data_IF_206370033355
#
_entry.id   IF_206370033355
#
_cell.length_a   1.000
_cell.length_b   1.000
_cell.length_c   1.000
_cell.angle_alpha   90.00
_cell.angle_beta   90.00
_cell.angle_gamma   90.00
#
_symmetry.space_group_name_H-M   'P 1'
#
loop_
_entity.id
_entity.type
_entity.pdbx_description
1 polymer ?
#
# COMPACT_ATOMS: atom_id res chain seq x y z
N UNK A 1 -5.18 13.17 -18.71
CA UNK A 1 -4.28 13.41 -17.29
C UNK A 1 -3.93 12.01 -16.90
N UNK A 2 -3.24 11.67 -16.46
CA UNK A 2 -2.47 10.28 -15.99
C UNK A 2 -2.88 10.31 -14.53
N UNK A 3 -3.86 8.67 -14.61
CA UNK A 3 -4.07 9.02 -12.90
C UNK A 3 -3.67 7.83 -12.08
N UNK A 4 -2.61 8.11 -11.15
CA UNK A 4 -2.37 7.01 -9.80
C UNK A 4 -3.13 6.72 -8.96
N UNK A 5 -3.46 5.60 -8.16
CA UNK A 5 -4.00 5.38 -7.30
C UNK A 5 -3.40 4.75 -5.98
N UNK A 6 -3.55 5.40 -4.80
CA UNK A 6 -2.40 4.71 -3.96
C UNK A 6 -3.53 4.43 -2.45
N UNK A 7 -3.02 2.99 -2.39
CA UNK A 7 -4.20 2.45 -1.57
C UNK A 7 -3.20 2.12 -0.27
N UNK A 8 -3.98 3.22 1.08
CA UNK A 8 -2.87 3.52 1.97
C UNK A 8 -3.34 3.21 2.73
N UNK A 9 -2.32 1.64 3.50
CA UNK A 9 -2.50 1.40 5.15
C UNK A 9 -3.82 0.55 5.15
N UNK A 10 -4.52 -0.43 4.17
CA UNK A 10 -5.88 -0.87 4.56
C UNK A 10 -5.19 -2.48 4.76
N UNK A 11 -4.87 -2.61 6.48
CA UNK A 11 -4.19 -3.90 6.66
C UNK A 11 -5.65 -4.84 7.74
N UNK A 12 -4.96 -5.80 8.31
CA UNK A 12 -6.20 -6.07 9.14
C UNK A 12 -5.99 -5.96 10.32
N UNK A 13 -4.45 -4.93 10.86
CA UNK A 13 -4.81 -4.67 12.51
C UNK A 13 -5.16 -2.81 12.27
N UNK A 14 -5.57 -2.03 10.78
CA UNK A 14 -6.39 -1.49 11.17
C UNK A 14 -7.95 -1.34 10.48
N UNK A 15 -8.30 -2.55 10.85
CA UNK A 15 -10.12 -3.20 10.65
C UNK A 15 -10.64 -3.57 11.45
N UNK A 16 -11.93 -3.68 12.33
CA UNK A 16 -12.50 -4.40 12.85
C UNK A 16 -12.10 -5.48 13.20
N UNK A 17 -11.42 -5.67 14.87
CA UNK A 17 -11.02 -6.92 14.78
C UNK A 17 -9.46 -7.17 14.92
N UNK A 18 -8.32 -6.36 14.34
CA UNK A 18 -7.06 -5.75 14.60
C UNK A 18 -6.74 -4.95 16.04
N UNK A 19 -5.60 -5.08 16.15
CA UNK A 19 -4.83 -4.36 17.34
C UNK A 19 -5.19 -3.05 17.12
N UNK A 20 -5.64 -2.24 16.02
CA UNK A 20 -5.52 -0.81 16.24
C UNK A 20 -6.50 -0.75 14.99
N UNK A 21 -7.95 -1.37 15.55
CA UNK A 21 -8.72 -0.95 14.89
C UNK A 21 -9.45 0.37 14.70
N UNK A 22 -10.00 0.66 13.18
CA UNK A 22 -10.45 1.75 12.90
C UNK A 22 -11.87 1.73 12.59
N UNK A 23 -13.05 2.14 13.15
CA UNK A 23 -14.43 1.87 13.40
C UNK A 23 -14.33 2.56 11.25
N UNK A 24 -15.64 1.48 10.80
CA UNK A 24 -15.56 1.65 9.11
C UNK A 24 -14.79 0.60 8.65
N UNK A 25 -13.43 0.73 8.99
CA UNK A 25 -12.25 0.04 8.16
C UNK A 25 -12.95 -1.11 7.24
N UNK A 26 -13.29 -1.63 7.72
CA UNK A 26 -13.98 -3.39 6.82
C UNK A 26 -14.60 -2.74 5.27
N UNK A 27 -15.76 -1.56 5.77
CA UNK A 27 -16.59 -1.14 5.02
C UNK A 27 -15.71 -0.13 4.15
N UNK A 28 -14.90 0.53 3.98
CA UNK A 28 -13.88 1.71 3.17
C UNK A 28 -13.27 0.77 2.20
N UNK A 29 -12.60 -0.62 3.20
CA UNK A 29 -12.21 -1.48 2.18
C UNK A 29 -12.52 -2.09 1.49
N UNK A 30 -13.94 -2.52 1.57
CA UNK A 30 -15.11 -2.86 0.48
C UNK A 30 -15.33 -2.04 -0.48
N UNK A 31 -15.25 -0.80 -0.13
CA UNK A 31 -15.38 0.16 -0.92
C UNK A 31 -14.53 0.53 -2.29
N UNK A 32 -13.56 0.35 -1.56
CA UNK A 32 -11.64 0.87 -2.14
C UNK A 32 -12.47 -0.76 -3.33
N UNK A 33 -12.06 -1.56 -2.84
CA UNK A 33 -12.17 -2.51 -3.79
C UNK A 33 -12.74 -2.59 -5.48
N UNK A 34 -14.36 -2.28 -4.92
CA UNK A 34 -15.57 -1.93 -5.55
C UNK A 34 -15.14 -1.16 -6.49
N UNK A 35 -14.66 0.13 -6.14
CA UNK A 35 -13.85 1.23 -6.90
C UNK A 35 -12.64 0.70 -8.04
N UNK A 36 -11.90 0.10 -7.19
CA UNK A 36 -10.39 0.10 -8.01
C UNK A 36 -11.30 -0.74 -9.63
N UNK A 37 -12.13 -1.69 -8.85
CA UNK A 37 -12.55 -2.95 -10.21
C UNK A 37 -13.66 -2.37 -11.26
N UNK A 38 -14.15 -1.29 -10.83
CA UNK A 38 -15.42 -0.25 -11.60
C UNK A 38 -14.43 0.52 -12.46
N UNK A 39 -13.30 1.38 -12.15
CA UNK A 39 -12.83 2.85 -12.28
C UNK A 39 -11.36 2.05 -12.87
N UNK A 40 -10.70 0.85 -13.02
CA UNK A 40 -9.65 -0.07 -13.45
C UNK A 40 -8.91 0.61 -14.74
N UNK A 41 -9.83 1.40 -15.74
CA UNK A 41 -9.38 1.88 -16.92
C UNK A 41 -8.77 3.62 -16.93
N UNK A 42 -8.89 4.02 -15.66
CA UNK A 42 -8.94 5.62 -15.17
C UNK A 42 -7.71 5.15 -14.71
N UNK A 43 -7.28 4.52 -14.19
CA UNK A 43 -6.08 4.36 -13.28
C UNK A 43 -4.62 3.78 -14.31
N UNK A 44 -3.81 4.78 -14.45
CA UNK A 44 -2.32 3.94 -14.99
C UNK A 44 -1.68 2.88 -14.17
N UNK A 45 -1.85 3.57 -13.06
CA UNK A 45 -1.38 2.60 -12.15
C UNK A 45 -1.75 2.60 -10.65
N UNK A 46 -1.55 1.70 -10.10
CA UNK A 46 -2.01 1.48 -8.62
C UNK A 46 -1.76 0.49 -7.27
N UNK A 47 -1.21 1.16 -6.87
CA UNK A 47 0.02 1.22 -5.91
C UNK A 47 -0.80 0.97 -4.23
N UNK A 48 -0.17 -0.19 -3.57
CA UNK A 48 -0.64 0.39 -2.28
C UNK A 48 0.45 0.29 -0.91
N UNK A 49 0.47 0.73 0.03
CA UNK A 49 1.57 0.93 1.24
C UNK A 49 0.67 -0.05 2.42
N UNK A 50 2.09 -0.76 3.01
CA UNK A 50 1.00 -1.25 4.26
C UNK A 50 2.65 -1.06 4.92
N UNK A 51 2.04 -0.60 6.79
CA UNK A 51 3.00 -0.91 7.53
C UNK A 51 3.30 -1.94 7.93
N UNK A 52 4.58 -2.44 8.35
CA UNK A 52 5.60 -3.61 8.32
C UNK A 52 6.61 -3.32 9.32
N UNK A 53 6.06 -3.56 10.83
CA UNK A 53 7.30 -3.19 11.97
C UNK A 53 7.86 -4.49 12.18
N UNK A 54 9.58 -4.37 12.27
CA UNK A 54 10.14 -5.71 13.01
C UNK A 54 10.38 -5.61 14.36
N UNK A 55 11.20 -4.08 14.58
CA UNK A 55 11.44 -3.47 15.68
C UNK A 55 11.13 -1.72 15.41
N UNK A 56 10.33 -1.54 15.49
CA UNK A 56 10.04 0.10 15.44
C UNK A 56 10.28 0.83 17.09
N UNK A 57 11.30 0.37 17.91
CA UNK A 57 11.65 1.14 19.06
C UNK A 57 10.24 1.47 19.85
N UNK A 58 10.51 3.06 20.26
CA UNK A 58 9.59 3.81 21.19
C UNK A 58 8.03 3.98 20.22
N UNK A 59 8.07 3.89 19.11
CA UNK A 59 6.68 3.66 18.61
C UNK A 59 5.61 2.52 18.92
N UNK A 60 6.10 1.19 19.58
CA UNK A 60 5.47 0.66 20.57
C UNK A 60 5.33 0.80 22.47
N UNK A 61 4.41 0.57 22.61
CA UNK A 61 4.07 1.02 23.94
C UNK A 61 2.53 -0.33 24.60
N UNK A 62 2.95 -0.75 25.55
CA UNK A 62 2.05 -0.97 26.17
C UNK A 62 0.86 -0.15 27.12
N UNK A 63 1.55 0.80 27.43
CA UNK A 63 0.56 1.74 27.37
C UNK A 63 0.49 3.11 26.59
N UNK A 64 -0.12 3.26 25.74
CA UNK A 64 0.32 3.83 24.19
C UNK A 64 -0.09 5.64 24.99
N UNK A 65 0.19 6.23 24.45
CA UNK A 65 -0.19 7.73 23.90
C UNK A 65 -1.40 8.08 23.02
N UNK A 66 -1.18 7.21 21.67
CA UNK A 66 -1.55 7.23 21.12
C UNK A 66 -1.87 8.61 19.67
N UNK A 67 -0.36 9.30 20.53
CA UNK A 67 0.14 10.04 19.72
C UNK A 67 1.54 10.19 18.85
N UNK A 68 2.66 9.37 20.22
CA UNK A 68 3.93 9.29 19.84
C UNK A 68 4.19 7.37 20.00
N UNK A 69 3.35 7.37 20.66
CA UNK A 69 3.24 5.62 20.96
C UNK A 69 1.71 4.78 20.67
N UNK A 70 1.77 3.49 20.16
CA UNK A 70 0.98 3.04 19.35
C UNK A 70 0.88 1.28 20.46
N UNK A 71 -0.19 1.14 20.41
CA UNK A 71 -0.20 -0.49 20.87
C UNK A 71 0.78 -1.24 19.39
N UNK A 72 0.84 -2.75 19.91
CA UNK A 72 2.14 -3.56 18.18
C UNK A 72 0.90 -3.70 17.58
N UNK A 73 1.08 -3.48 16.72
CA UNK A 73 0.27 -3.35 14.77
C UNK A 73 1.25 -3.39 14.52
N UNK A 74 0.84 -4.52 12.66
CA UNK A 74 1.51 -4.56 11.45
C UNK A 74 2.66 -5.00 11.71
N UNK A 75 2.95 -6.11 12.55
CA UNK A 75 4.01 -6.30 13.29
C UNK A 75 4.53 -7.68 12.11
N UNK A 76 5.76 -7.38 11.69
CA UNK A 76 6.31 -8.32 10.71
C UNK A 76 6.08 -10.16 10.95
N UNK A 77 5.56 -10.56 9.58
CA UNK A 77 5.23 -11.75 9.42
C UNK A 77 3.97 -12.39 10.49
N UNK A 78 2.99 -11.55 11.35
CA UNK A 78 1.78 -11.64 12.10
C UNK A 78 0.76 -11.26 10.58
N UNK A 79 -0.55 -11.91 10.90
CA UNK A 79 -1.90 -12.16 10.37
C UNK A 79 -2.26 -10.39 10.23
N UNK A 80 -1.83 -9.54 11.42
CA UNK A 80 -2.20 -8.33 11.75
C UNK A 80 -1.55 -7.32 10.62
N UNK A 81 -0.23 -7.60 10.52
CA UNK A 81 0.45 -6.78 9.19
C UNK A 81 0.00 -7.35 7.67
N UNK A 82 -0.67 -8.39 7.79
CA UNK A 82 -1.17 -8.74 6.19
C UNK A 82 -2.67 -7.76 5.83
N UNK A 83 -3.04 -7.72 4.00
CA UNK A 83 -3.69 -6.89 3.83
C UNK A 83 -4.91 -7.39 4.67
N UNK A 84 -6.65 -6.93 4.32
CA UNK A 84 -7.78 -7.52 4.95
C UNK A 84 -8.22 -8.07 3.46
N UNK A 85 -8.80 -9.11 3.58
CA UNK A 85 -9.66 -9.97 2.36
C UNK A 85 -10.09 -8.70 1.22
N UNK A 86 -10.44 -8.00 1.05
CA UNK A 86 -11.01 -6.86 -0.45
C UNK A 86 -9.80 -6.44 -1.17
N UNK A 87 -9.25 -6.41 -0.13
CA UNK A 87 -7.42 -5.59 -0.68
C UNK A 87 -6.66 -6.50 -1.33
N UNK A 88 -6.10 -7.66 -0.26
CA UNK A 88 -5.64 -9.04 -0.37
C UNK A 88 -6.20 -9.79 -1.97
N UNK A 89 -7.04 -9.29 -2.36
CA UNK A 89 -7.60 -9.93 -3.60
C UNK A 89 -7.07 -9.32 -4.85
N UNK A 90 -7.52 -7.75 -4.20
CA UNK A 90 -6.85 -7.11 -5.13
C UNK A 90 -5.16 -6.90 -5.94
N UNK A 91 -4.48 -7.09 -4.44
CA UNK A 91 -2.80 -7.87 -5.00
C UNK A 91 -3.16 -9.14 -5.65
N UNK A 92 -3.66 -9.98 -5.50
CA UNK A 92 -3.56 -11.83 -5.93
C UNK A 92 -4.48 -11.78 -7.42
N UNK A 93 -5.12 -10.53 -8.01
CA UNK A 93 -5.30 -10.43 -9.18
C UNK A 93 -4.96 -9.42 -9.92
N UNK A 94 -3.48 -8.31 -9.53
CA UNK A 94 -2.88 -7.92 -10.31
C UNK A 94 -3.45 -6.66 -10.08
N UNK A 95 -4.58 -6.25 -9.58
CA UNK A 95 -4.92 -4.78 -9.89
C UNK A 95 -4.73 -3.94 -9.48
N UNK A 96 -3.64 -4.34 -7.82
CA UNK A 96 -2.62 -3.81 -7.57
C UNK A 96 -0.66 -3.98 -7.89
N UNK A 97 -0.30 -3.00 -9.00
CA UNK A 97 0.57 -3.36 -9.22
C UNK A 97 2.12 -3.54 -8.51
N UNK A 98 2.02 -2.95 -7.51
CA UNK A 98 3.04 -3.02 -6.14
C UNK A 98 2.66 -2.44 -4.94
N UNK A 99 3.61 -2.99 -4.10
CA UNK A 99 2.87 -2.99 -2.37
C UNK A 99 4.36 -2.42 -1.91
N UNK A 100 4.09 -1.13 -1.53
CA UNK A 100 5.29 -0.54 -0.63
C UNK A 100 5.04 -0.43 0.58
N UNK A 101 6.28 -0.99 1.19
CA UNK A 101 6.57 -1.16 2.61
C UNK A 101 7.10 -0.20 3.32
N UNK A 102 6.75 0.05 4.72
CA UNK A 102 7.64 1.32 5.53
C UNK A 102 7.64 0.70 6.77
N UNK A 103 8.11 1.59 7.65
CA UNK A 103 8.16 1.47 9.16
C UNK A 103 8.86 -0.01 10.07
N UNK A 104 9.85 -0.03 9.20
CA UNK A 104 10.40 -1.26 9.52
C UNK A 104 11.25 -1.12 10.39
N UNK A 105 12.18 -0.13 11.18
CA UNK A 105 12.91 -0.32 12.13
C UNK A 105 12.62 1.50 12.89
N UNK A 106 11.33 1.86 12.57
CA UNK A 106 11.00 3.25 13.14
C UNK A 106 9.75 3.55 12.65
N UNK A 107 8.91 4.23 13.61
CA UNK A 107 8.01 4.89 13.19
C UNK A 107 8.03 5.61 11.87
N UNK A 108 6.75 5.59 10.71
CA UNK A 108 6.66 5.83 9.31
C UNK A 108 5.12 6.43 9.41
N UNK A 109 5.06 7.41 8.81
CA UNK A 109 3.52 8.35 8.61
C UNK A 109 2.91 8.20 7.04
N UNK A 110 4.21 8.70 6.55
CA UNK A 110 3.66 9.18 5.12
C UNK A 110 4.03 7.49 4.21
N UNK A 111 2.97 7.73 3.32
CA UNK A 111 3.19 6.35 2.10
C UNK A 111 4.58 6.56 1.57
N UNK A 112 5.08 8.23 1.25
CA UNK A 112 6.30 8.32 0.56
C UNK A 112 7.75 7.87 1.07
N UNK A 113 7.47 7.69 2.87
CA UNK A 113 8.68 6.64 3.59
C UNK A 113 8.49 5.07 2.88
N UNK A 114 7.58 4.46 2.27
CA UNK A 114 7.68 3.32 2.04
C UNK A 114 8.67 2.92 0.60
N UNK A 115 9.32 2.04 0.53
CA UNK A 115 9.96 1.02 -0.01
C UNK A 115 8.88 0.31 -0.87
N UNK A 116 9.54 -0.04 -2.48
CA UNK A 116 8.92 -1.20 -2.95
C UNK A 116 9.81 -2.21 -2.73
N UNK A 117 9.51 -3.44 -3.27
CA UNK A 117 10.34 -4.78 -3.18
C UNK A 117 11.36 -4.77 -3.57
N UNK A 118 11.72 -3.79 -4.86
CA UNK A 118 13.12 -3.39 -5.02
C UNK A 118 14.21 -1.96 -4.32
N UNK A 119 13.71 -1.92 -3.22
CA UNK A 119 13.94 -1.02 -2.62
C UNK A 119 13.82 0.54 -2.86
N UNK A 120 13.13 0.50 -3.70
CA UNK A 120 12.89 1.88 -4.69
C UNK A 120 11.72 2.83 -3.77
N UNK A 121 12.09 4.31 -3.55
CA UNK A 121 11.10 4.79 -3.03
C UNK A 121 9.86 5.19 -3.56
N UNK A 122 8.55 5.49 -3.13
CA UNK A 122 7.32 5.79 -3.89
C UNK A 122 7.41 6.85 -4.86
N UNK A 123 8.00 7.85 -4.88
CA UNK A 123 8.12 8.89 -5.57
C UNK A 123 8.78 8.33 -6.74
N UNK A 124 10.07 7.17 -6.87
CA UNK A 124 10.48 6.61 -8.21
C UNK A 124 9.82 5.78 -8.98
N UNK A 125 9.18 5.02 -7.76
CA UNK A 125 7.94 3.71 -8.72
C UNK A 125 6.71 4.66 -9.50
N UNK A 126 6.39 6.21 -9.03
CA UNK A 126 5.55 6.76 -10.10
C UNK A 126 5.91 7.63 -10.59
N UNK A 127 7.41 7.78 -10.70
CA UNK A 127 7.62 8.41 -12.40
C UNK A 127 7.97 7.15 -13.10
N UNK A 128 8.82 5.90 -12.84
CA UNK A 128 9.10 4.78 -13.53
C UNK A 128 7.64 4.91 -13.77
N UNK A 129 6.05 4.25 -13.58
CA UNK A 129 5.23 3.80 -13.66
C UNK A 129 4.57 4.90 -14.80
N UNK A 130 4.72 6.43 -14.93
CA UNK A 130 4.94 7.34 -15.38
C UNK A 130 5.50 7.20 -16.82
N UNK A 131 6.54 7.04 -16.71
CA UNK A 131 7.42 6.88 -18.14
C UNK A 131 6.56 5.28 -18.77
N UNK A 132 6.76 4.13 -18.16
CA UNK A 132 6.13 2.77 -19.16
C UNK A 132 5.05 3.18 -20.03
N UNK A 133 4.10 4.04 -19.32
CA UNK A 133 3.08 4.23 -20.50
C UNK A 133 2.49 5.20 -21.12
N UNK A 134 3.90 5.85 -21.76
CA UNK A 134 4.67 6.82 -22.32
C UNK A 134 5.38 5.87 -24.07
N UNK A 135 5.44 4.59 -23.32
CA UNK A 135 6.52 3.04 -24.39
C UNK A 135 5.26 3.02 -25.53
N UNK A 136 3.67 3.42 -25.69
CA UNK A 136 3.21 3.14 -26.85
C UNK A 136 3.69 3.76 -27.94
N UNK A 137 5.41 4.85 -28.32
CA UNK A 137 5.74 4.96 -29.23
C UNK A 137 6.27 3.32 -29.74
N UNK A 138 5.43 2.74 -30.29
CA UNK A 138 6.02 2.01 -31.24
C UNK A 138 7.23 2.05 -32.66
N UNK A 139 8.48 1.70 -32.14
CA UNK A 139 8.99 1.80 -33.29
C UNK A 139 8.69 0.84 -34.22
N UNK A 140 8.06 1.35 -35.48
CA UNK A 140 7.72 0.49 -36.22
C UNK A 140 9.41 0.50 -37.07
N UNK A 141 10.25 -0.84 -36.88
CA UNK A 141 11.29 -0.98 -37.70
C UNK A 141 10.53 -1.81 -38.96
N UNK A 142 10.52 -0.62 -40.16
CA UNK A 142 10.42 -1.32 -41.24
C UNK A 142 12.00 -2.45 -41.82
N UNK A 143 11.29 -3.64 -41.62
CA UNK A 143 12.34 -4.38 -42.54
C UNK A 143 13.07 -4.16 -43.80
N UNK A 144 14.70 -3.93 -43.90
CA UNK A 144 15.10 -3.73 -45.04
C UNK A 144 15.38 -5.10 -45.39
#
# INVERSE_FOLDING_TARGET
>A
MRNALLVIDIQNDFVEGGSLAVVGGREVASKVSRHIRHFKSEYQFVCATRDYHEDPGDHFSDHPDFHNSWPPHCVAGTPGAGFCPPIQNLVREKLISTVLTKGQHAAAYSGFEALDPRGHPMFDVLKEARASGDSALKKIDVPT
#
